data_IF_976409203841
#
_entry.id   IF_976409203841
#
_cell.length_a   1.000
_cell.length_b   1.000
_cell.length_c   1.000
_cell.angle_alpha   90.00
_cell.angle_beta   90.00
_cell.angle_gamma   90.00
#
_symmetry.space_group_name_H-M   'P 1'
#
loop_
_entity.id
_entity.type
_entity.pdbx_description
1 polymer ?
#
# COMPACT_ATOMS: atom_id res chain seq x y z
N UNK A 1 -11.78 -5.03 -15.81
CA UNK A 1 -10.25 -4.55 -16.50
C UNK A 1 -9.37 -5.58 -17.01
N UNK A 2 -9.57 -5.50 -18.28
CA UNK A 2 -8.59 -6.62 -19.18
C UNK A 2 -7.01 -7.13 -18.02
N UNK A 3 -6.72 -8.58 -18.02
CA UNK A 3 -6.02 -9.06 -17.07
C UNK A 3 -6.41 -8.96 -15.99
N UNK A 4 -7.31 -7.91 -15.09
CA UNK A 4 -7.48 -8.19 -13.63
C UNK A 4 -8.79 -8.68 -12.93
N UNK A 5 -8.95 -9.50 -12.69
CA UNK A 5 -10.34 -10.12 -12.43
C UNK A 5 -9.89 -9.59 -10.48
N UNK A 6 -11.82 -9.00 -10.33
CA UNK A 6 -11.60 -8.48 -8.51
C UNK A 6 -12.86 -9.60 -7.94
N UNK A 7 -12.64 -10.30 -7.03
CA UNK A 7 -13.77 -11.35 -6.40
C UNK A 7 -13.53 -10.27 -5.47
N UNK A 8 -14.90 -10.43 -4.50
CA UNK A 8 -15.26 -9.09 -3.08
C UNK A 8 -15.87 -10.69 -2.19
N UNK A 9 -15.88 -10.84 -1.31
CA UNK A 9 -16.74 -11.49 -0.20
C UNK A 9 -16.47 -10.83 1.32
N UNK A 10 -17.78 -10.10 1.36
CA UNK A 10 -17.73 -9.18 2.64
C UNK A 10 -16.48 -8.02 2.79
N UNK A 11 -15.99 -8.65 3.52
CA UNK A 11 -14.61 -7.40 3.96
C UNK A 11 -13.22 -7.83 3.36
N UNK A 12 -13.46 -9.10 2.32
CA UNK A 12 -12.27 -9.32 1.59
C UNK A 12 -12.06 -8.70 0.25
N UNK A 13 -11.25 -8.91 -0.15
CA UNK A 13 -11.00 -8.16 -1.58
C UNK A 13 -9.97 -9.33 -2.00
N UNK A 14 -9.92 -9.69 -3.63
CA UNK A 14 -8.94 -10.62 -4.13
C UNK A 14 -8.96 -9.88 -5.87
N UNK A 15 -7.66 -9.47 -5.71
CA UNK A 15 -7.59 -9.57 -7.41
C UNK A 15 -6.36 -10.50 -7.79
N UNK A 16 -6.62 -10.94 -8.88
CA UNK A 16 -6.30 -12.07 -9.52
C UNK A 16 -5.89 -11.39 -11.10
N UNK A 17 -4.03 -10.52 -11.17
CA UNK A 17 -3.27 -10.20 -12.19
C UNK A 17 -2.93 -10.99 -12.95
N UNK A 18 -3.54 -11.40 -14.09
CA UNK A 18 -3.01 -12.46 -15.34
C UNK A 18 -2.14 -11.65 -15.81
N UNK A 19 -2.06 -10.54 -16.33
CA UNK A 19 -1.22 -9.85 -17.06
C UNK A 19 -1.12 -8.35 -16.92
N UNK A 20 -0.15 -8.04 -17.67
CA UNK A 20 -0.40 -6.31 -17.22
C UNK A 20 -0.72 -5.68 -18.87
N UNK A 21 -2.20 -5.82 -18.39
CA UNK A 21 -2.51 -5.45 -19.51
C UNK A 21 -2.49 -3.75 -20.06
N UNK A 22 -2.75 -3.31 -21.30
CA UNK A 22 -2.77 -2.22 -21.58
C UNK A 22 -4.04 -1.14 -21.01
N UNK A 23 -4.79 -1.66 -20.51
CA UNK A 23 -5.64 -0.96 -19.24
C UNK A 23 -5.14 -0.68 -18.11
N UNK A 24 -4.39 -1.54 -17.32
CA UNK A 24 -3.46 -1.67 -16.39
C UNK A 24 -2.37 -0.60 -16.33
N UNK A 25 -1.59 -0.60 -17.69
CA UNK A 25 -0.35 0.09 -17.82
C UNK A 25 -1.13 1.40 -17.97
N UNK A 26 -2.59 1.98 -18.29
CA UNK A 26 -2.89 3.16 -18.16
C UNK A 26 -3.19 3.65 -16.82
N UNK A 27 -3.77 2.85 -16.43
CA UNK A 27 -4.36 3.51 -15.18
C UNK A 27 -2.93 3.58 -13.98
N UNK A 28 -1.68 2.65 -13.90
CA UNK A 28 -0.93 2.96 -13.57
C UNK A 28 -0.14 4.35 -13.78
N UNK A 29 -0.04 4.53 -14.95
CA UNK A 29 0.42 5.95 -15.59
C UNK A 29 -0.40 7.08 -15.44
N UNK A 30 -1.38 7.22 -15.42
CA UNK A 30 -2.25 8.09 -14.78
C UNK A 30 -2.10 8.89 -13.62
N UNK A 31 -1.20 7.29 -12.79
CA UNK A 31 -1.55 7.75 -11.03
C UNK A 31 -0.01 7.65 -10.33
N UNK A 32 1.13 7.24 -11.39
CA UNK A 32 2.38 6.70 -10.48
C UNK A 32 3.24 8.20 -9.82
N UNK A 33 2.71 9.20 -10.80
CA UNK A 33 3.34 10.69 -10.47
C UNK A 33 2.42 10.71 -9.18
N UNK A 34 1.07 10.52 -8.71
CA UNK A 34 0.84 11.10 -7.39
C UNK A 34 0.92 9.93 -6.76
N UNK A 35 1.10 8.60 -6.99
CA UNK A 35 1.81 7.16 -6.11
C UNK A 35 2.87 7.77 -5.47
N UNK A 36 4.05 8.11 -6.59
CA UNK A 36 5.47 8.43 -6.10
C UNK A 36 5.82 9.64 -5.16
N UNK A 37 4.74 10.53 -5.13
CA UNK A 37 5.17 12.11 -4.67
C UNK A 37 3.94 12.82 -4.12
N UNK A 38 2.54 11.92 -4.05
CA UNK A 38 1.89 12.47 -3.23
C UNK A 38 1.49 14.23 -4.06
N UNK A 39 0.69 14.83 -3.04
CA UNK A 39 0.42 16.37 -3.93
C UNK A 39 1.26 17.14 -4.22
N UNK A 40 2.62 16.81 -4.05
CA UNK A 40 3.69 17.76 -4.63
C UNK A 40 3.83 18.50 -6.00
N UNK A 41 2.92 18.25 -6.58
CA UNK A 41 1.90 17.95 -8.13
C UNK A 41 1.78 19.05 -8.44
N UNK A 42 2.33 20.66 -8.00
CA UNK A 42 1.92 21.54 -8.84
C UNK A 42 2.91 21.68 -10.07
N UNK A 43 2.02 21.44 -11.08
CA UNK A 43 2.41 20.35 -12.31
C UNK A 43 3.05 21.27 -13.29
N UNK A 44 3.92 21.93 -13.06
CA UNK A 44 5.02 23.05 -13.70
C UNK A 44 6.70 22.44 -13.87
N UNK A 45 6.88 21.12 -12.69
CA UNK A 45 8.46 20.81 -13.31
C UNK A 45 8.51 19.98 -14.10
N UNK A 46 8.87 19.74 -14.54
CA UNK A 46 9.69 18.41 -15.48
C UNK A 46 9.83 17.21 -14.70
N UNK A 47 10.50 17.38 -13.65
CA UNK A 47 11.36 16.14 -12.67
C UNK A 47 9.99 15.27 -12.41
N UNK A 48 8.42 16.14 -12.30
CA UNK A 48 7.57 15.10 -12.10
C UNK A 48 6.57 14.75 -13.05
N UNK A 49 7.26 14.47 -14.23
CA UNK A 49 6.61 13.82 -15.40
C UNK A 49 6.60 12.21 -15.39
N UNK A 50 5.95 11.59 -16.07
CA UNK A 50 5.81 10.09 -16.24
C UNK A 50 6.97 9.52 -16.26
N UNK A 51 7.63 9.88 -17.13
CA UNK A 51 9.18 9.14 -17.83
C UNK A 51 10.14 9.51 -16.58
N UNK A 52 10.13 10.61 -15.87
CA UNK A 52 11.08 10.81 -14.57
C UNK A 52 10.79 10.07 -13.91
N UNK A 53 9.46 9.64 -13.36
CA UNK A 53 8.67 9.23 -12.64
C UNK A 53 9.53 7.80 -12.81
N UNK A 54 9.26 7.06 -13.90
CA UNK A 54 9.32 5.46 -14.07
C UNK A 54 10.96 5.54 -14.02
N UNK A 55 11.52 6.48 -14.33
CA UNK A 55 12.89 6.60 -14.30
C UNK A 55 13.81 6.12 -12.64
N UNK A 56 13.03 7.41 -11.89
CA UNK A 56 13.43 7.03 -9.99
C UNK A 56 12.89 6.11 -10.28
N UNK A 57 11.58 5.61 -10.32
CA UNK A 57 10.80 3.96 -9.83
C UNK A 57 11.91 3.06 -10.42
N UNK A 58 12.75 3.07 -11.53
CA UNK A 58 13.75 2.26 -11.45
C UNK A 58 14.93 2.00 -11.14
N UNK A 59 15.95 3.33 -10.71
CA UNK A 59 16.80 4.21 -9.78
C UNK A 59 16.56 3.29 -8.28
N UNK A 60 15.48 3.02 -7.81
CA UNK A 60 14.83 2.77 -6.55
C UNK A 60 14.59 1.16 -6.39
N UNK A 61 14.17 0.81 -7.53
CA UNK A 61 14.24 -0.84 -7.65
C UNK A 61 14.59 -1.34 -6.85
N UNK A 62 14.66 -2.66 -6.33
CA UNK A 62 15.88 -3.48 -5.63
C UNK A 62 16.70 -4.64 -6.53
N UNK A 63 18.01 -4.35 -6.42
CA UNK A 63 18.84 -5.58 -7.01
C UNK A 63 18.49 -7.30 -6.24
N UNK A 64 17.42 -7.30 -5.02
CA UNK A 64 17.30 -8.35 -4.55
C UNK A 64 16.34 -8.41 -4.77
N UNK A 65 15.88 -10.18 -5.39
CA UNK A 65 14.95 -10.60 -5.79
C UNK A 65 13.24 -10.07 -4.37
N UNK A 66 13.93 -10.88 -3.82
CA UNK A 66 12.88 -10.51 -2.37
C UNK A 66 12.42 -9.04 -2.36
N UNK A 67 13.38 -8.42 -1.90
CA UNK A 67 13.06 -6.67 -1.98
C UNK A 67 12.11 -6.86 -3.24
N UNK A 68 12.43 -6.94 -4.53
CA UNK A 68 11.98 -6.31 -5.48
C UNK A 68 10.14 -6.72 -5.35
N UNK A 69 10.06 -8.24 -5.32
CA UNK A 69 8.75 -8.71 -4.86
C UNK A 69 7.94 -7.87 -4.02
N UNK A 70 8.50 -7.19 -2.76
CA UNK A 70 7.79 -6.45 -2.08
C UNK A 70 7.93 -5.20 -2.62
N UNK A 71 8.56 -4.53 -2.76
CA UNK A 71 8.62 -2.94 -4.02
C UNK A 71 7.39 -3.24 -4.71
N UNK A 72 6.85 -4.67 -5.58
CA UNK A 72 6.21 -4.67 -6.83
C UNK A 72 4.77 -4.59 -6.11
N UNK A 73 4.76 -5.38 -5.05
CA UNK A 73 3.56 -5.80 -4.04
C UNK A 73 2.69 -4.60 -3.99
N UNK A 74 3.71 -3.70 -3.32
CA UNK A 74 3.35 -2.83 -2.52
C UNK A 74 2.48 -1.63 -3.18
N UNK A 75 3.58 -1.40 -4.51
CA UNK A 75 2.92 -0.59 -5.41
C UNK A 75 1.84 -1.20 -6.34
N UNK A 76 1.43 -1.81 -6.63
CA UNK A 76 0.29 -3.34 -7.41
C UNK A 76 -1.13 -2.97 -6.31
N UNK A 77 -0.67 -2.98 -4.58
CA UNK A 77 -2.08 -2.83 -3.45
C UNK A 77 -2.38 -1.33 -4.15
N UNK A 78 -1.26 -0.41 -3.94
CA UNK A 78 -1.46 1.21 -4.31
C UNK A 78 -2.30 1.65 -5.06
N UNK A 79 -2.05 1.10 -6.33
CA UNK A 79 -2.43 0.94 -7.54
C UNK A 79 -4.19 0.38 -7.35
N UNK A 80 -4.56 -0.64 -7.07
CA UNK A 80 -5.29 -1.31 -7.23
C UNK A 80 -6.74 -0.71 -6.11
N UNK A 81 -6.13 0.09 -5.02
CA UNK A 81 -6.76 0.27 -3.72
C UNK A 81 -7.28 2.20 -4.44
N UNK A 82 -6.59 2.32 -5.48
CA UNK A 82 -6.73 3.50 -6.24
C UNK A 82 -7.69 3.41 -6.93
N UNK A 83 -8.02 2.58 -7.62
CA UNK A 83 -8.99 1.82 -9.08
C UNK A 83 -10.61 1.06 -8.36
N UNK A 84 -10.23 0.44 -7.13
CA UNK A 84 -11.13 -0.33 -6.68
C UNK A 84 -12.08 0.25 -5.33
N UNK A 85 -11.11 0.63 -4.63
CA UNK A 85 -11.68 0.86 -3.11
C UNK A 85 -11.93 2.58 -3.67
N UNK A 86 -12.73 2.94 -4.06
CA UNK A 86 -13.15 4.58 -4.67
C UNK A 86 -13.50 5.24 -3.12
N UNK A 87 -14.21 4.86 -2.07
CA UNK A 87 -14.25 5.56 -0.82
C UNK A 87 -13.09 5.75 -0.08
N UNK A 88 -12.19 5.64 -0.43
CA UNK A 88 -10.63 5.94 0.07
C UNK A 88 -9.78 6.70 -1.20
N UNK A 89 -8.84 7.67 0.04
CA UNK A 89 -7.87 8.20 -0.57
C UNK A 89 -6.93 8.10 -0.39
N UNK A 90 -5.68 7.61 -1.06
CA UNK A 90 -4.33 7.33 0.02
C UNK A 90 -3.38 8.83 0.11
N UNK A 91 -3.35 8.66 1.20
CA UNK A 91 -2.76 10.06 2.02
C UNK A 91 -1.24 9.60 2.33
N UNK A 92 -0.73 9.10 1.93
CA UNK A 92 1.04 8.65 1.87
C UNK A 92 1.45 8.55 0.38
N UNK A 93 2.66 9.17 -0.27
CA UNK A 93 3.40 8.67 -0.99
C UNK A 93 4.47 7.06 -1.12
N UNK A 94 4.69 6.64 -2.18
CA UNK A 94 5.50 5.63 -2.06
C UNK A 94 6.59 6.04 -2.05
N UNK A 95 7.05 6.63 -2.45
CA UNK A 95 8.73 7.38 -2.18
C UNK A 95 8.89 7.85 -0.71
N UNK A 96 9.69 7.13 0.09
CA UNK A 96 10.27 7.90 1.04
C UNK A 96 11.07 9.08 1.04
N UNK A 97 11.19 9.97 1.70
CA UNK A 97 12.00 11.03 1.18
C UNK A 97 12.95 10.79 1.68
N UNK A 98 13.48 10.13 2.54
CA UNK A 98 15.05 9.96 3.49
C UNK A 98 16.02 9.40 2.67
N UNK A 99 16.02 8.59 1.76
CA UNK A 99 16.58 7.55 1.22
C UNK A 99 16.70 6.84 0.02
N UNK A 100 17.08 6.62 -1.33
CA UNK A 100 16.42 5.54 -2.50
C UNK A 100 17.32 4.46 -1.65
N UNK A 101 17.58 3.82 -0.87
CA UNK A 101 18.09 2.67 -0.27
C UNK A 101 17.59 2.16 0.80
N UNK A 102 16.77 3.23 1.86
CA UNK A 102 16.70 2.69 2.82
C UNK A 102 15.19 2.62 3.05
N UNK A 103 14.63 1.35 3.66
CA UNK A 103 13.35 0.80 3.60
C UNK A 103 12.25 2.18 4.66
N UNK A 104 11.47 2.31 3.47
CA UNK A 104 10.03 3.10 4.00
C UNK A 104 9.95 2.97 6.04
N UNK A 105 10.26 3.93 6.55
CA UNK A 105 9.91 3.88 7.78
C UNK A 105 8.71 4.02 8.40
N UNK A 106 7.81 4.60 7.73
CA UNK A 106 6.24 4.64 7.97
C UNK A 106 5.47 3.41 7.60
N UNK A 107 4.48 3.66 7.82
CA UNK A 107 3.22 2.45 7.59
C UNK A 107 3.37 2.73 5.98
N UNK A 108 2.99 1.85 5.05
CA UNK A 108 3.54 0.98 3.85
C UNK A 108 2.52 2.14 2.88
N UNK A 109 0.73 2.23 3.31
CA UNK A 109 -0.05 2.74 3.17
C UNK A 109 -1.01 3.25 4.05
N UNK A 110 -1.02 4.75 4.01
CA UNK A 110 -2.58 5.29 4.63
C UNK A 110 -3.45 5.55 3.97
N UNK A 111 -4.69 5.65 4.40
CA UNK A 111 -5.81 6.12 3.76
C UNK A 111 -6.95 6.86 4.55
N UNK A 112 -7.02 7.70 3.65
CA UNK A 112 -8.65 8.49 4.46
C UNK A 112 -9.33 7.97 3.88
N UNK A 113 -10.82 7.70 4.88
CA UNK A 113 -12.21 7.32 4.22
C UNK A 113 -12.99 8.74 3.92
N UNK A 114 -13.56 8.42 2.95
CA UNK A 114 -14.07 9.57 2.58
C UNK A 114 -15.32 10.23 3.15
N UNK A 115 -16.00 9.33 3.85
CA UNK A 115 -17.16 9.32 4.31
C UNK A 115 -17.25 9.47 5.67
N UNK A 116 -16.43 8.62 6.22
CA UNK A 116 -16.06 8.32 7.79
C UNK A 116 -15.10 9.66 8.03
N UNK A 117 -14.40 10.21 7.29
CA UNK A 117 -13.08 10.64 8.02
C UNK A 117 -11.79 9.92 8.28
N UNK A 118 -12.38 8.23 9.08
CA UNK A 118 -11.30 7.84 9.40
C UNK A 118 -10.20 7.48 8.62
N UNK A 119 -8.93 7.04 9.64
CA UNK A 119 -7.81 6.68 9.18
C UNK A 119 -7.74 5.26 8.97
N UNK A 120 -7.13 4.93 8.09
CA UNK A 120 -7.00 3.33 8.11
C UNK A 120 -5.40 3.05 7.32
N UNK A 121 -5.30 2.14 7.95
CA UNK A 121 -3.49 1.77 7.52
C UNK A 121 -3.33 0.17 6.83
N UNK A 122 -2.77 0.74 5.66
CA UNK A 122 -2.25 -1.11 5.03
C UNK A 122 -0.69 -0.76 5.15
N UNK A 123 -1.00 -2.65 5.82
CA UNK A 123 0.48 -3.15 5.63
C UNK A 123 0.43 -4.53 4.85
N UNK A 124 1.14 -4.03 3.81
CA UNK A 124 1.72 -4.99 2.79
C UNK A 124 2.56 -5.81 2.62
N UNK A 125 2.31 -7.15 2.00
CA UNK A 125 3.20 -8.23 2.18
C UNK A 125 3.26 -9.17 1.14
N UNK A 126 4.63 -9.23 0.31
CA UNK A 126 4.04 -10.23 -0.82
C UNK A 126 5.52 -11.10 -0.63
N UNK A 127 5.34 -12.18 -1.33
CA UNK A 127 6.13 -13.47 -1.51
C UNK A 127 5.90 -14.21 -2.65
N UNK A 128 6.79 -15.40 -3.10
CA UNK A 128 6.29 -15.97 -3.79
C UNK A 128 6.48 -17.93 -3.10
N UNK A 129 5.51 -18.58 -3.93
CA UNK A 129 5.26 -19.62 -3.55
C UNK A 129 6.54 -20.64 -4.06
N UNK A 130 7.10 -21.31 -2.65
CA UNK A 130 7.84 -22.37 -2.62
C UNK A 130 7.80 -23.32 -2.91
N UNK A 131 8.35 -24.44 -3.50
CA UNK A 131 7.99 -25.93 -4.43
C UNK A 131 7.06 -27.17 -2.96
N UNK A 132 7.54 -26.57 -2.33
CA UNK A 132 6.16 -27.35 -1.11
C UNK A 132 5.14 -26.79 -0.23
N UNK A 133 4.75 -25.51 -0.81
CA UNK A 133 3.60 -24.61 -0.23
C UNK A 133 2.56 -24.61 -1.32
N UNK A 134 1.09 -24.70 -1.65
CA UNK A 134 0.04 -24.20 -2.30
C UNK A 134 0.10 -22.59 -1.95
N UNK A 135 -0.49 -21.84 -2.86
CA UNK A 135 -0.64 -20.57 -3.37
C UNK A 135 -2.04 -19.92 -1.91
N UNK A 136 -2.81 -20.74 -1.61
CA UNK A 136 -3.57 -20.18 -0.34
C UNK A 136 -2.91 -20.69 0.62
N UNK A 137 -2.23 -21.55 0.93
CA UNK A 137 -0.79 -21.26 2.51
C UNK A 137 -0.14 -20.17 2.01
N UNK A 138 0.12 -19.98 1.30
CA UNK A 138 1.78 -18.57 0.62
C UNK A 138 0.56 -17.28 0.99
N UNK A 139 -0.78 -17.24 0.39
CA UNK A 139 -1.45 -15.68 0.69
C UNK A 139 -1.77 -15.91 2.59
N UNK A 140 -2.30 -16.18 3.12
CA UNK A 140 -2.25 -16.60 4.52
C UNK A 140 -1.38 -16.28 5.21
N UNK A 141 0.07 -16.72 5.06
CA UNK A 141 0.86 -16.52 6.07
C UNK A 141 1.64 -14.96 5.57
N UNK A 142 1.42 -14.99 3.81
CA UNK A 142 1.69 -13.06 4.09
C UNK A 142 1.03 -12.42 4.38
N UNK A 143 -0.47 -12.54 5.02
CA UNK A 143 -1.58 -11.87 5.88
C UNK A 143 -1.06 -12.06 7.15
N UNK A 144 -0.22 -12.93 7.58
CA UNK A 144 -0.34 -13.21 8.72
C UNK A 144 0.90 -12.54 9.37
N UNK A 145 2.05 -12.58 8.35
CA UNK A 145 3.29 -11.67 8.91
C UNK A 145 2.68 -10.30 8.81
N UNK A 146 1.86 -9.71 7.54
CA UNK A 146 1.50 -8.20 7.95
C UNK A 146 1.23 -7.80 9.07
N UNK A 147 0.17 -8.70 9.75
CA UNK A 147 -0.21 -8.54 10.90
C UNK A 147 0.55 -8.68 12.06
N UNK A 148 1.53 -9.40 12.15
CA UNK A 148 2.32 -9.23 12.99
C UNK A 148 3.24 -8.49 13.01
N UNK A 149 3.74 -7.99 11.58
CA UNK A 149 4.67 -6.63 11.65
C UNK A 149 4.14 -5.24 12.08
N UNK A 150 2.87 -5.37 11.75
CA UNK A 150 1.74 -4.12 11.78
C UNK A 150 1.84 -3.82 13.89
N UNK A 151 1.25 -5.13 14.11
CA UNK A 151 0.78 -4.79 16.01
C UNK A 151 1.87 -4.87 16.50
N UNK A 152 3.67 -5.46 16.17
CA UNK A 152 4.49 -5.26 16.82
C UNK A 152 5.09 -3.46 16.58
N UNK A 153 5.27 -2.94 15.38
CA UNK A 153 5.74 -1.73 15.08
C UNK A 153 4.58 -1.10 16.21
N UNK A 154 3.04 -1.00 15.93
CA UNK A 154 1.85 -0.17 17.20
C UNK A 154 2.38 -0.70 18.66
N UNK A 155 2.26 -1.54 19.06
CA UNK A 155 3.18 -2.02 20.11
C UNK A 155 4.10 -1.13 21.09
N UNK A 156 5.20 -0.90 20.40
CA UNK A 156 6.81 -0.51 20.52
C UNK A 156 6.34 0.87 21.20
N UNK A 157 6.90 1.09 22.67
CA UNK A 157 6.74 2.54 23.07
C UNK A 157 7.56 3.71 22.62
N UNK A 158 8.44 3.32 21.75
CA UNK A 158 9.21 4.41 21.28
C UNK A 158 9.32 4.85 19.62
N UNK A 159 8.25 4.11 19.00
CA UNK A 159 7.90 4.13 17.71
C UNK A 159 7.47 5.53 17.33
N UNK A 160 7.91 6.80 18.05
CA UNK A 160 7.47 8.21 17.37
C UNK A 160 8.13 8.37 16.13
N UNK A 161 9.06 7.75 15.27
CA UNK A 161 9.38 7.84 14.21
C UNK A 161 8.11 7.14 13.33
N UNK A 162 7.85 6.25 13.66
CA UNK A 162 6.53 5.81 12.60
C UNK A 162 5.48 6.49 12.36
N UNK A 163 5.23 6.93 13.88
CA UNK A 163 4.07 8.30 13.43
C UNK A 163 4.28 9.85 12.51
N UNK A 164 5.27 10.10 13.09
CA UNK A 164 6.23 11.50 12.29
C UNK A 164 6.43 11.07 11.20
N UNK A 165 6.52 9.79 10.77
CA UNK A 165 6.67 9.12 8.90
C UNK A 165 4.96 9.66 8.67
N UNK A 166 4.11 9.23 9.33
CA UNK A 166 2.75 9.58 8.99
C UNK A 166 2.31 11.03 8.71
N UNK A 167 2.39 11.85 9.60
CA UNK A 167 2.31 12.88 9.56
C UNK A 167 3.00 13.81 8.21
N UNK A 168 4.25 13.28 8.16
CA UNK A 168 4.69 14.00 7.43
C UNK A 168 4.35 13.30 5.85
N UNK A 169 3.94 12.10 5.75
CA UNK A 169 3.27 11.68 4.53
C UNK A 169 2.25 12.07 4.38
N UNK A 170 0.81 12.57 5.06
CA UNK A 170 0.00 13.32 4.97
C UNK A 170 -0.18 14.51 4.17
N UNK A 171 0.96 15.67 5.24
CA UNK A 171 1.42 17.12 4.93
C UNK A 171 1.46 17.03 2.84
N UNK A 172 2.23 16.09 2.82
CA UNK A 172 2.44 15.86 1.28
C UNK A 172 1.22 15.66 0.21
N UNK A 173 0.54 15.20 0.99
CA UNK A 173 -0.58 14.37 0.18
C UNK A 173 -2.11 15.05 0.17
N UNK A 174 -2.06 15.86 1.31
CA UNK A 174 -3.47 16.96 1.55
C UNK A 174 -2.78 18.00 1.16
N UNK A 175 -3.78 18.72 0.38
CA UNK A 175 -3.63 20.24 0.32
C UNK A 175 -3.94 21.13 1.62
N UNK A 176 -3.69 22.05 1.76
CA UNK A 176 -3.44 22.72 3.11
C UNK A 176 -5.36 23.29 2.99
N UNK A 177 -5.80 22.87 4.01
CA UNK A 177 -7.20 22.88 4.26
C UNK A 177 -7.58 22.15 6.16
N UNK A 178 -8.55 22.55 6.43
CA UNK A 178 -9.47 22.43 7.11
C UNK A 178 -9.43 20.68 7.84
N UNK A 179 -9.37 20.29 6.58
CA UNK A 179 -9.87 18.78 6.23
C UNK A 179 -8.89 17.76 6.74
N UNK A 180 -7.16 18.17 6.41
CA UNK A 180 -6.26 17.92 6.31
C UNK A 180 -5.64 18.52 8.26
N UNK A 181 -5.70 19.22 8.88
CA UNK A 181 -6.09 19.55 9.99
C UNK A 181 -6.45 18.96 10.80
N UNK A 182 -8.11 18.23 10.26
CA UNK A 182 -8.42 17.37 11.52
C UNK A 182 -7.60 15.99 10.81
N UNK A 183 -7.58 15.56 10.08
CA UNK A 183 -7.15 14.69 9.88
C UNK A 183 -5.60 14.19 10.46
N UNK A 184 -5.13 15.31 10.77
CA UNK A 184 -3.94 14.91 11.08
C UNK A 184 -3.86 15.14 12.87
N UNK A 185 -5.04 15.79 13.17
CA UNK A 185 -5.52 15.61 14.69
C UNK A 185 -6.02 14.19 14.90
N UNK A 186 -6.46 13.60 14.09
CA UNK A 186 -6.81 11.99 14.04
C UNK A 186 -5.51 11.11 14.24
N UNK A 187 -4.60 11.57 13.40
CA UNK A 187 -3.33 11.06 13.39
C UNK A 187 -2.30 11.62 14.85
N UNK A 188 -2.40 12.47 15.20
CA UNK A 188 -1.82 12.93 16.39
C UNK A 188 -2.48 12.10 17.84
N UNK A 189 -4.01 11.86 17.71
CA UNK A 189 -4.73 11.41 18.88
C UNK A 189 -4.75 9.86 18.63
N UNK A 190 -4.40 9.28 17.54
CA UNK A 190 -4.15 7.98 17.26
C UNK A 190 -2.67 7.32 17.87
N UNK A 191 -1.65 8.57 18.02
CA UNK A 191 -0.42 8.31 18.42
C UNK A 191 -0.54 8.28 19.82
N UNK A 192 -1.09 9.45 21.01
CA UNK A 192 -0.87 9.81 22.02
C UNK A 192 -2.05 8.75 22.95
N UNK A 193 -3.29 8.96 22.47
CA UNK A 193 -3.98 8.23 22.99
C UNK A 193 -4.68 6.50 22.47
N UNK A 194 -4.65 6.07 21.65
CA UNK A 194 -5.02 5.40 20.45
C UNK A 194 -4.34 3.75 21.24
N UNK A 195 -5.19 2.69 21.58
CA UNK A 195 -5.19 1.65 21.44
C UNK A 195 -4.42 0.43 19.95
N UNK A 196 -4.07 -0.23 19.82
CA UNK A 196 -3.85 -1.21 19.37
C UNK A 196 -4.87 -1.63 18.23
N UNK A 197 -5.97 -1.87 19.17
CA UNK A 197 -7.55 -2.34 18.63
C UNK A 197 -8.29 -0.98 18.56
N UNK A 198 -7.97 -0.28 18.61
CA UNK A 198 -8.86 0.68 17.70
C UNK A 198 -8.24 1.42 16.15
N UNK A 199 -7.67 0.73 15.84
CA UNK A 199 -7.04 1.05 14.58
C UNK A 199 -8.32 0.54 13.43
N UNK A 200 -8.07 1.12 12.33
CA UNK A 200 -8.75 0.48 11.45
C UNK A 200 -7.57 0.15 10.11
N UNK A 201 -7.45 -1.35 9.97
CA UNK A 201 -6.32 -1.98 9.34
C UNK A 201 -7.01 -2.66 7.80
N UNK A 202 -6.37 -2.38 7.24
CA UNK A 202 -6.41 -3.86 5.69
C UNK A 202 -4.85 -4.01 5.80
N UNK A 203 -5.31 -5.53 5.79
CA UNK A 203 -3.87 -6.57 5.86
C UNK A 203 -4.18 -6.94 4.35
N UNK A 204 -2.85 -6.51 3.25
CA UNK A 204 -2.50 -6.79 1.77
C UNK A 204 -1.84 -7.51 1.52
N UNK A 205 -1.85 -9.56 1.47
CA UNK A 205 -0.83 -10.17 1.02
C UNK A 205 -0.24 -10.24 -0.51
N UNK A 206 0.28 -10.11 -1.01
CA UNK A 206 0.53 -10.74 -2.82
C UNK A 206 1.76 -11.78 -2.69
N UNK A 207 0.77 -12.49 -3.64
CA UNK A 207 1.89 -13.44 -4.12
C UNK A 207 1.61 -14.22 -5.52
N UNK A 208 3.31 -13.90 -5.88
CA UNK A 208 3.76 -14.29 -7.32
C UNK A 208 3.51 -15.43 -7.58
N UNK A 209 3.29 -15.92 -8.80
CA UNK A 209 3.09 -17.18 -8.86
C UNK A 209 3.03 -17.54 -10.08
N UNK A 210 2.78 -18.98 -10.83
CA UNK A 210 2.30 -18.97 -12.25
C UNK A 210 0.95 -19.19 -12.22
N UNK A 211 0.61 -18.74 -13.71
CA UNK A 211 -0.92 -18.53 -13.67
C UNK A 211 -1.75 -19.88 -14.00
N UNK A 212 -0.76 -20.76 -14.38
CA UNK A 212 -1.40 -22.54 -14.26
C UNK A 212 -1.80 -22.92 -12.97
N UNK A 213 -1.27 -22.51 -11.82
CA UNK A 213 -1.77 -22.66 -10.36
C UNK A 213 -2.64 -21.95 -9.71
N UNK A 214 -4.10 -22.46 -9.57
CA UNK A 214 -5.44 -21.99 -9.44
C UNK A 214 -5.51 -21.46 -8.19
N UNK A 215 -5.19 -20.36 -7.81
CA UNK A 215 -5.87 -20.14 -6.11
C UNK A 215 -7.54 -20.52 -6.48
N UNK A 216 -7.87 -20.62 -5.08
CA UNK A 216 -9.23 -20.98 -4.65
C UNK A 216 -9.54 -20.01 -3.72
N UNK A 217 -10.26 -18.91 -4.23
CA UNK A 217 -10.20 -17.88 -3.12
C UNK A 217 -11.20 -18.84 -1.99
N UNK A 218 -12.06 -19.83 -2.21
CA UNK A 218 -12.72 -20.24 -0.98
C UNK A 218 -12.67 -20.99 0.16
N UNK A 219 -11.37 -21.05 0.09
CA UNK A 219 -10.39 -21.64 1.11
C UNK A 219 -9.54 -20.50 1.97
N UNK A 220 -9.80 -19.22 1.58
CA UNK A 220 -9.13 -18.42 2.18
C UNK A 220 -10.51 -17.83 3.79
N UNK A 221 -11.17 -18.66 3.73
CA UNK A 221 -12.59 -17.96 4.76
C UNK A 221 -13.12 -19.49 5.69
N UNK A 222 -12.07 -20.10 5.37
CA UNK A 222 -12.54 -21.50 6.16
C UNK A 222 -11.48 -21.57 7.75
N UNK A 223 -10.74 -20.52 7.84
CA UNK A 223 -9.78 -20.53 8.71
C UNK A 223 -10.04 -19.41 9.83
#
# INVERSE_FOLDING_TARGET
>A
MDGVTREIFDNINIFIIENLSDDLKREINKQIVYICYGNKINKTYKMYSVNSTIKELLERYPNDIDKQKGFIGELLVNVLVRIFLKNFSIVSPFFNKEERASAKKGFDIILRDSETCNMWIIESKAGTVSKRSDINKKIKERLRVAKNDLSRRLCESDNTQLWNNAINDVEICMNDSNEKDAFLEILHDSYENGTTSDKNIILAGTVFHKIDEKFNSCLLYTS
#
